data_IF_923039373443
#
_entry.id   IF_923039373443
#
_cell.length_a   1.000
_cell.length_b   1.000
_cell.length_c   1.000
_cell.angle_alpha   90.00
_cell.angle_beta   90.00
_cell.angle_gamma   90.00
#
_symmetry.space_group_name_H-M   'P 1'
#
loop_
_entity.id
_entity.type
_entity.pdbx_description
1 polymer ?
#
# COMPACT_ATOMS: atom_id res chain seq x y z
N UNK A 1 -34.61 -65.30 -6.33
CA UNK A 1 -34.60 -64.12 -5.23
C UNK A 1 -33.08 -65.02 -4.76
N UNK A 2 -32.12 -63.54 -5.16
CA UNK A 2 -30.93 -63.30 -4.63
C UNK A 2 -30.38 -62.06 -3.86
N UNK A 3 -30.29 -62.18 -2.72
CA UNK A 3 -30.42 -60.67 -1.76
C UNK A 3 -28.69 -60.24 -2.65
N UNK A 4 -28.30 -58.87 -2.87
CA UNK A 4 -27.63 -57.79 -2.90
C UNK A 4 -26.82 -57.06 -1.68
N UNK A 5 -26.14 -57.83 -1.30
CA UNK A 5 -25.63 -57.20 0.26
C UNK A 5 -24.81 -55.57 -0.19
N UNK A 6 -24.64 -54.77 0.12
CA UNK A 6 -24.21 -53.48 -0.56
C UNK A 6 -23.59 -53.11 0.19
N UNK A 7 -21.73 -53.60 1.04
CA UNK A 7 -21.16 -53.03 1.83
C UNK A 7 -20.20 -51.62 1.19
N UNK A 8 -21.16 -50.28 2.32
CA UNK A 8 -20.45 -49.14 2.21
C UNK A 8 -19.20 -48.97 2.90
N UNK A 9 -17.82 -49.06 1.88
CA UNK A 9 -16.70 -48.43 2.57
C UNK A 9 -16.77 -46.99 2.46
N UNK A 10 -16.60 -46.77 3.95
CA UNK A 10 -16.19 -45.35 4.98
C UNK A 10 -14.44 -44.93 4.33
N UNK A 11 -14.71 -43.84 3.41
CA UNK A 11 -13.33 -43.41 3.21
C UNK A 11 -13.24 -42.13 4.82
N UNK A 12 -12.49 -42.95 4.97
CA UNK A 12 -11.87 -41.25 6.05
C UNK A 12 -10.69 -40.82 5.34
N UNK A 13 -10.98 -39.76 5.34
CA UNK A 13 -9.97 -38.58 4.64
C UNK A 13 -9.07 -38.23 5.81
N UNK A 14 -7.61 -38.71 6.11
CA UNK A 14 -7.19 -37.59 7.02
C UNK A 14 -6.33 -36.85 6.37
N UNK A 15 -6.60 -35.48 6.77
CA UNK A 15 -5.88 -34.52 6.12
C UNK A 15 -4.60 -34.06 6.73
N UNK A 16 -3.34 -34.09 6.33
CA UNK A 16 -2.32 -33.87 6.27
C UNK A 16 -1.90 -32.31 7.26
N UNK A 17 -1.22 -32.75 8.31
CA UNK A 17 -1.09 -31.51 9.61
C UNK A 17 0.29 -31.06 8.78
N UNK A 18 0.32 -29.61 9.03
CA UNK A 18 1.25 -29.03 8.45
C UNK A 18 2.14 -28.97 9.36
N UNK A 19 3.43 -29.34 9.41
CA UNK A 19 4.10 -29.52 10.73
C UNK A 19 5.05 -28.08 10.40
N UNK A 20 5.19 -26.90 11.21
CA UNK A 20 5.74 -25.93 11.42
C UNK A 20 6.96 -26.32 11.96
N UNK A 21 8.34 -25.99 11.45
CA UNK A 21 9.03 -26.09 12.38
C UNK A 21 9.75 -25.17 12.97
N UNK A 22 10.17 -25.40 14.25
CA UNK A 22 10.21 -24.64 15.19
C UNK A 22 11.16 -23.65 15.22
N UNK A 23 10.92 -22.30 16.40
CA UNK A 23 11.88 -21.27 16.08
C UNK A 23 12.87 -22.09 16.47
N UNK A 24 14.01 -21.72 16.03
CA UNK A 24 15.83 -22.32 17.01
C UNK A 24 15.90 -20.74 17.40
N UNK A 25 16.53 -20.30 18.65
CA UNK A 25 16.71 -19.50 18.87
C UNK A 25 18.39 -19.60 18.99
N UNK A 26 18.72 -18.88 17.71
CA UNK A 26 20.30 -18.76 16.93
C UNK A 26 20.98 -17.28 18.38
N UNK A 27 22.18 -17.69 18.72
CA UNK A 27 22.48 -16.95 19.77
C UNK A 27 23.58 -16.09 18.59
N UNK A 28 22.86 -14.51 18.96
CA UNK A 28 23.81 -13.50 17.69
C UNK A 28 25.32 -12.93 18.92
N UNK A 29 26.60 -13.28 18.58
CA UNK A 29 27.44 -12.26 19.52
C UNK A 29 27.94 -11.17 19.44
N UNK A 30 27.61 -10.37 20.58
CA UNK A 30 27.20 -8.62 20.67
C UNK A 30 28.42 -7.82 20.55
N UNK A 31 28.15 -6.91 19.47
CA UNK A 31 28.89 -5.83 19.35
C UNK A 31 27.77 -4.89 20.13
N UNK A 32 28.22 -3.73 20.64
CA UNK A 32 29.02 -3.01 20.82
C UNK A 32 28.30 -1.62 21.11
N UNK A 33 28.64 -1.01 22.01
CA UNK A 33 27.89 -0.02 22.78
C UNK A 33 27.80 1.43 21.42
N UNK A 34 27.12 2.27 21.87
CA UNK A 34 27.46 3.82 21.11
C UNK A 34 25.82 4.55 21.23
N UNK A 35 25.69 5.02 22.39
CA UNK A 35 24.83 6.12 22.39
C UNK A 35 24.67 7.29 21.69
N UNK A 36 23.75 7.44 21.16
CA UNK A 36 23.55 8.69 20.30
C UNK A 36 23.65 9.62 20.91
N UNK A 37 24.32 10.72 21.02
CA UNK A 37 24.05 11.88 21.77
C UNK A 37 23.61 13.23 20.93
N UNK A 38 22.38 13.34 21.39
CA UNK A 38 21.72 14.59 21.18
C UNK A 38 22.44 16.18 21.49
N UNK A 39 22.72 16.42 20.62
CA UNK A 39 23.34 17.52 20.12
C UNK A 39 22.58 18.92 21.22
N UNK A 40 22.48 19.72 22.02
CA UNK A 40 21.86 21.33 22.03
C UNK A 40 21.40 21.31 23.46
N UNK A 41 21.67 21.36 24.30
CA UNK A 41 21.02 21.70 25.73
C UNK A 41 22.12 23.55 25.94
N UNK A 42 21.75 24.43 25.50
CA UNK A 42 22.83 25.59 26.03
C UNK A 42 21.61 26.44 26.75
N UNK A 43 21.85 26.18 28.26
CA UNK A 43 21.35 27.14 29.30
C UNK A 43 21.94 28.47 28.95
N UNK A 44 20.65 29.33 29.02
CA UNK A 44 21.07 31.09 28.73
C UNK A 44 19.96 31.84 29.03
N UNK A 45 20.02 32.30 29.65
CA UNK A 45 19.56 33.68 30.50
C UNK A 45 18.44 34.86 30.33
N UNK A 46 17.77 34.95 31.04
CA UNK A 46 16.49 35.79 31.11
C UNK A 46 17.61 36.93 31.02
N UNK A 47 16.46 37.73 30.30
CA UNK A 47 16.56 39.69 29.90
C UNK A 47 15.36 39.70 29.64
N UNK A 48 14.46 40.81 30.64
CA UNK A 48 13.06 41.46 30.30
C UNK A 48 12.83 41.96 29.02
N UNK A 49 11.70 42.47 27.95
CA UNK A 49 11.91 43.55 27.39
C UNK A 49 10.19 43.95 27.56
N UNK A 50 10.30 45.15 27.89
CA UNK A 50 8.73 45.41 27.54
C UNK A 50 7.48 46.02 26.83
N UNK A 51 6.58 46.00 27.21
CA UNK A 51 5.54 45.86 26.39
C UNK A 51 5.15 46.93 25.04
N UNK A 52 4.84 46.79 23.85
CA UNK A 52 4.38 47.39 22.94
C UNK A 52 2.61 46.87 22.68
N UNK A 53 1.91 47.90 22.42
CA UNK A 53 0.67 47.94 22.17
C UNK A 53 -0.04 46.91 21.22
N UNK A 54 -1.60 47.07 21.21
CA UNK A 54 -2.03 45.86 19.93
C UNK A 54 -2.38 46.27 19.06
N UNK A 55 -2.15 45.67 17.71
CA UNK A 55 -2.63 45.77 16.29
C UNK A 55 -3.36 44.83 15.81
N UNK A 56 -4.20 45.10 15.02
CA UNK A 56 -5.11 44.22 14.39
C UNK A 56 -4.79 43.24 13.95
N UNK A 57 -5.57 41.64 13.49
CA UNK A 57 -6.27 41.11 12.50
C UNK A 57 -5.49 41.07 11.49
N UNK A 58 -5.31 39.76 11.05
CA UNK A 58 -4.60 38.94 9.96
C UNK A 58 -4.81 37.20 10.43
N UNK A 59 -5.78 36.45 10.04
CA UNK A 59 -5.92 35.14 9.98
C UNK A 59 -4.91 34.83 9.12
N UNK A 60 -3.54 34.33 9.13
CA UNK A 60 -2.55 33.51 8.27
C UNK A 60 -3.05 31.76 8.56
N UNK A 61 -3.41 31.60 7.58
CA UNK A 61 -4.12 29.80 7.97
C UNK A 61 -2.17 29.18 8.17
N UNK A 62 -2.25 28.41 9.20
CA UNK A 62 -0.94 27.49 9.11
C UNK A 62 -0.83 26.20 8.08
N UNK A 63 -0.42 26.82 7.32
CA UNK A 63 -0.03 25.71 5.83
C UNK A 63 0.38 24.32 6.92
N UNK A 64 0.08 22.83 6.15
CA UNK A 64 0.11 21.61 6.25
C UNK A 64 1.66 21.62 6.60
N UNK A 65 2.27 21.47 7.69
CA UNK A 65 3.84 20.75 7.69
C UNK A 65 3.79 19.70 6.89
N UNK A 66 4.44 19.22 6.11
CA UNK A 66 4.98 17.43 5.50
C UNK A 66 5.49 17.36 6.76
N UNK A 67 5.02 15.95 8.08
CA UNK A 67 5.61 15.51 8.96
C UNK A 67 6.70 14.31 8.19
N UNK A 68 8.19 14.59 8.50
CA UNK A 68 8.54 13.87 8.16
C UNK A 68 8.89 12.06 9.20
N UNK A 69 8.25 11.53 8.70
CA UNK A 69 8.16 10.13 9.17
C UNK A 69 9.32 9.27 9.45
N UNK A 70 9.76 8.60 11.16
CA UNK A 70 11.03 7.73 11.17
C UNK A 70 10.67 6.64 10.25
N UNK A 71 11.68 6.60 9.24
CA UNK A 71 11.56 4.71 8.80
C UNK A 71 12.34 4.67 7.63
N UNK A 72 11.91 5.49 6.29
CA UNK A 72 12.48 5.26 5.03
C UNK A 72 13.27 6.54 4.54
N UNK A 73 14.13 6.35 3.50
CA UNK A 73 14.72 7.50 3.29
C UNK A 73 13.49 8.27 2.71
N UNK A 74 13.39 10.10 3.10
CA UNK A 74 12.15 10.57 2.66
C UNK A 74 12.05 10.90 1.35
N UNK A 75 10.71 9.94 1.00
CA UNK A 75 10.10 9.99 -0.35
C UNK A 75 8.60 9.76 0.48
N UNK A 76 7.94 11.58 0.36
CA UNK A 76 6.63 11.45 -0.05
C UNK A 76 6.84 12.73 -1.06
N UNK A 77 6.37 12.56 -2.30
CA UNK A 77 6.77 13.48 -3.38
C UNK A 77 5.51 14.16 -3.66
N UNK A 78 6.22 15.45 -3.77
CA UNK A 78 4.81 16.47 -3.35
C UNK A 78 3.93 16.94 -4.90
N UNK A 79 3.25 17.62 -4.47
CA UNK A 79 2.17 17.99 -5.40
C UNK A 79 2.83 18.51 -6.33
N UNK A 80 2.48 18.35 -7.82
CA UNK A 80 2.87 19.17 -8.83
C UNK A 80 2.17 18.84 -10.00
N UNK A 81 1.45 20.01 -10.18
CA UNK A 81 0.52 20.30 -11.64
C UNK A 81 1.77 20.63 -12.74
N UNK A 82 1.57 19.86 -13.58
CA UNK A 82 2.53 19.87 -14.94
C UNK A 82 3.12 21.28 -15.20
N UNK A 83 4.28 21.65 -16.10
CA UNK A 83 4.37 22.38 -16.91
C UNK A 83 5.69 22.67 -17.06
N UNK A 84 6.10 22.30 -18.51
CA UNK A 84 7.23 21.54 -19.05
C UNK A 84 9.12 22.99 -19.23
N UNK A 85 9.62 22.07 -18.77
CA UNK A 85 11.02 22.64 -18.29
C UNK A 85 12.32 21.86 -18.78
N UNK A 86 13.33 21.86 -19.71
CA UNK A 86 14.10 21.32 -20.10
C UNK A 86 15.52 20.80 -18.76
N UNK A 87 15.99 19.94 -18.43
CA UNK A 87 16.97 19.69 -18.39
C UNK A 87 17.83 20.13 -17.05
N UNK A 88 16.73 19.44 -15.57
CA UNK A 88 17.93 19.37 -14.39
C UNK A 88 17.07 18.37 -13.43
N UNK A 89 18.14 17.56 -13.11
CA UNK A 89 17.49 16.58 -12.39
C UNK A 89 16.81 17.08 -11.32
N UNK A 90 15.48 16.84 -10.82
CA UNK A 90 15.20 16.99 -9.83
C UNK A 90 15.37 16.12 -8.81
N UNK A 91 15.90 16.54 -7.59
CA UNK A 91 16.38 15.53 -6.17
C UNK A 91 15.14 15.36 -5.45
N UNK A 92 14.08 16.03 -5.42
CA UNK A 92 12.47 16.14 -4.84
C UNK A 92 11.84 14.67 -5.14
N UNK A 93 12.11 14.26 -6.41
CA UNK A 93 11.09 13.16 -7.07
C UNK A 93 11.43 11.86 -6.76
N UNK A 94 10.79 10.67 -6.18
CA UNK A 94 11.10 9.56 -6.04
C UNK A 94 11.71 9.12 -6.82
N UNK A 95 12.74 8.31 -6.71
CA UNK A 95 13.62 7.41 -8.05
C UNK A 95 12.44 6.47 -8.72
N UNK A 96 12.26 6.25 -10.02
CA UNK A 96 11.56 5.63 -11.10
C UNK A 96 11.73 4.28 -10.75
N UNK A 97 9.90 3.96 -10.72
CA UNK A 97 9.92 2.36 -9.99
C UNK A 97 10.75 1.68 -11.05
N UNK A 98 11.18 0.61 -10.78
CA UNK A 98 12.21 -0.44 -11.78
C UNK A 98 11.06 -0.91 -12.35
N UNK A 99 11.39 -1.31 -13.55
CA UNK A 99 10.44 -2.16 -14.76
C UNK A 99 11.37 -3.55 -15.12
N UNK A 100 12.21 -3.53 -14.22
CA UNK A 100 13.39 -4.92 -14.86
C UNK A 100 12.80 -5.92 -14.31
N UNK A 101 11.36 -6.48 -13.66
CA UNK A 101 10.72 -7.51 -13.05
C UNK A 101 9.53 -7.61 -13.63
N UNK A 102 9.31 -6.18 -14.42
CA UNK A 102 7.95 -7.03 -15.49
C UNK A 102 7.76 -8.19 -16.53
N UNK A 103 6.96 -8.64 -16.22
CA UNK A 103 6.75 -10.08 -17.28
C UNK A 103 6.24 -9.61 -18.40
N UNK A 104 6.57 -10.87 -19.71
CA UNK A 104 6.17 -10.48 -21.07
C UNK A 104 4.42 -10.28 -20.87
N UNK A 105 4.29 -9.50 -21.55
CA UNK A 105 2.56 -9.20 -21.96
C UNK A 105 2.05 -10.42 -22.60
N UNK A 106 0.95 -11.25 -21.80
CA UNK A 106 0.14 -12.39 -22.26
C UNK A 106 -1.44 -11.24 -22.77
N UNK A 107 -1.08 -10.36 -23.56
CA UNK A 107 -1.46 -9.53 -24.29
C UNK A 107 -0.89 -7.95 -24.00
N UNK A 108 -1.58 -7.12 -25.08
CA UNK A 108 -1.26 -5.84 -24.81
C UNK A 108 -1.67 -5.18 -23.11
N UNK A 109 -2.78 -5.23 -22.86
CA UNK A 109 -2.91 -5.30 -21.47
C UNK A 109 -2.90 -6.03 -20.18
N UNK A 110 -2.25 -7.19 -20.71
CA UNK A 110 -2.26 -8.40 -19.09
C UNK A 110 -1.46 -8.72 -19.07
N UNK A 111 -0.96 -9.31 -17.93
CA UNK A 111 0.26 -8.97 -17.68
C UNK A 111 0.45 -10.77 -16.88
N UNK A 112 -0.85 -10.37 -15.83
CA UNK A 112 -1.24 -11.89 -15.45
C UNK A 112 -2.93 -12.37 -15.07
N UNK A 113 -3.53 -13.76 -15.51
CA UNK A 113 -4.11 -14.53 -15.05
C UNK A 113 -4.28 -14.77 -14.00
N UNK A 114 -5.37 -14.94 -13.02
CA UNK A 114 -5.79 -15.73 -11.78
C UNK A 114 -7.24 -15.75 -11.51
N UNK A 115 -7.46 -16.97 -10.73
CA UNK A 115 -8.83 -16.65 -10.84
C UNK A 115 -10.14 -16.51 -11.23
N UNK A 116 -9.77 -16.58 -12.90
CA UNK A 116 -10.69 -16.32 -14.05
C UNK A 116 -11.06 -14.65 -13.68
N UNK A 117 -9.21 -14.33 -13.58
CA UNK A 117 -9.59 -12.74 -13.52
C UNK A 117 -7.70 -12.40 -14.22
N UNK A 118 -8.16 -11.23 -15.14
CA UNK A 118 -6.95 -10.37 -15.42
C UNK A 118 -6.32 -9.48 -15.13
N UNK A 119 -5.39 -9.05 -14.84
CA UNK A 119 -4.30 -8.28 -14.26
C UNK A 119 -3.22 -7.24 -14.87
N UNK A 120 -3.43 -5.94 -14.59
CA UNK A 120 -2.49 -5.38 -15.83
C UNK A 120 -1.39 -4.54 -14.17
N UNK A 121 -0.15 -4.32 -14.87
CA UNK A 121 0.63 -3.48 -13.81
C UNK A 121 0.95 -2.14 -14.72
N UNK A 122 0.50 -1.07 -13.82
CA UNK A 122 0.48 0.36 -14.26
C UNK A 122 2.31 0.64 -14.58
N UNK A 123 2.98 0.21 -13.35
CA UNK A 123 4.74 0.68 -13.75
C UNK A 123 5.41 -0.52 -14.74
N UNK A 124 4.38 -1.46 -15.43
CA UNK A 124 5.06 -1.51 -16.31
C UNK A 124 4.78 -1.57 -17.52
N UNK A 125 4.11 -0.57 -17.69
CA UNK A 125 3.43 -0.09 -19.16
C UNK A 125 3.87 1.35 -19.04
N UNK A 126 3.60 2.54 -18.14
CA UNK A 126 3.49 3.46 -18.08
C UNK A 126 4.80 4.05 -17.55
N UNK A 127 6.04 3.29 -18.00
CA UNK A 127 7.00 3.82 -17.15
C UNK A 127 7.58 3.81 -16.08
N UNK A 128 7.03 3.40 -14.70
CA UNK A 128 6.97 4.17 -13.63
C UNK A 128 6.41 5.22 -12.88
N UNK A 129 5.26 5.36 -13.82
CA UNK A 129 4.65 6.48 -12.92
C UNK A 129 4.07 6.37 -11.84
N UNK A 130 3.38 7.26 -11.19
CA UNK A 130 3.12 7.09 -9.77
C UNK A 130 1.61 8.43 -10.06
N UNK A 131 0.86 7.88 -9.51
CA UNK A 131 -0.56 8.45 -9.29
C UNK A 131 -1.34 8.76 -7.91
N UNK A 132 -2.06 10.00 -8.14
CA UNK A 132 -2.91 10.17 -6.60
C UNK A 132 -3.73 8.43 -6.68
N UNK A 133 -4.52 8.75 -5.46
CA UNK A 133 -6.15 7.52 -6.01
C UNK A 133 -6.93 7.62 -6.71
N UNK A 134 -7.23 8.93 -6.86
CA UNK A 134 -8.47 8.90 -8.07
C UNK A 134 -7.48 8.85 -9.41
N UNK A 135 -6.67 9.09 -9.72
CA UNK A 135 -6.08 9.06 -10.78
C UNK A 135 -5.68 7.73 -11.33
N UNK A 136 -5.48 7.00 -10.43
CA UNK A 136 -4.64 5.65 -10.27
C UNK A 136 -6.20 4.83 -10.23
N UNK A 137 -7.43 4.96 -9.82
CA UNK A 137 -8.41 4.12 -10.27
C UNK A 137 -9.08 4.69 -11.68
N UNK A 138 -8.88 6.08 -11.76
CA UNK A 138 -9.23 6.24 -13.83
C UNK A 138 -8.32 5.98 -14.44
N UNK A 139 -6.64 5.61 -14.35
CA UNK A 139 -5.82 4.76 -15.12
C UNK A 139 -6.38 3.15 -15.62
N UNK A 140 -7.26 2.48 -14.36
CA UNK A 140 -7.28 1.56 -14.93
C UNK A 140 -8.97 1.62 -15.66
N UNK A 141 -9.79 2.61 -15.26
CA UNK A 141 -10.91 2.79 -15.80
C UNK A 141 -10.81 2.76 -17.70
N UNK A 142 -9.56 3.95 -17.81
CA UNK A 142 -9.15 3.93 -19.37
C UNK A 142 -8.45 2.89 -19.94
N UNK A 143 -8.47 2.04 -19.72
CA UNK A 143 -7.80 0.75 -20.21
C UNK A 143 -8.99 0.29 -21.08
N UNK A 144 -10.13 0.41 -20.47
CA UNK A 144 -11.58 -0.05 -21.63
C UNK A 144 -12.41 -0.89 -20.61
N UNK A 145 -13.45 -1.23 -21.24
CA UNK A 145 -14.57 -1.55 -20.57
C UNK A 145 -14.20 -3.05 -19.90
N UNK A 146 -14.24 -3.03 -18.46
CA UNK A 146 -14.64 -4.04 -17.41
C UNK A 146 -13.21 -3.88 -16.73
N UNK A 147 -12.31 -3.05 -16.85
CA UNK A 147 -10.82 -2.85 -15.84
C UNK A 147 -11.37 -1.63 -14.84
N UNK A 148 -10.64 -2.17 -13.46
CA UNK A 148 -10.87 -1.68 -12.39
C UNK A 148 -9.73 -1.12 -11.51
N UNK A 149 -9.50 -0.36 -10.93
CA UNK A 149 -8.37 -0.81 -9.69
C UNK A 149 -8.71 -2.11 -8.94
N UNK A 150 -7.77 -2.65 -8.41
CA UNK A 150 -7.86 -3.76 -8.08
C UNK A 150 -8.53 -4.18 -6.83
N UNK A 151 -9.31 -4.52 -6.17
CA UNK A 151 -10.31 -5.20 -5.04
C UNK A 151 -9.47 -6.53 -4.45
N UNK A 152 -9.05 -6.39 -3.04
CA UNK A 152 -8.20 -7.84 -2.55
C UNK A 152 -9.51 -8.54 -1.74
N UNK A 153 -10.64 -9.32 -2.22
CA UNK A 153 -11.26 -10.10 -1.84
C UNK A 153 -10.99 -11.04 -0.80
N UNK A 154 -10.13 -12.01 -1.18
CA UNK A 154 -9.99 -12.86 -0.58
C UNK A 154 -7.87 -13.41 -0.33
N UNK A 155 -7.75 -14.24 0.80
CA UNK A 155 -6.47 -14.52 0.87
C UNK A 155 -5.39 -14.94 -0.37
N UNK A 156 -5.79 -15.69 -1.20
CA UNK A 156 -5.44 -15.83 -2.39
C UNK A 156 -5.01 -14.54 -3.16
N UNK A 157 -5.64 -13.68 -3.38
CA UNK A 157 -5.44 -12.38 -4.15
C UNK A 157 -4.76 -11.26 -3.31
N UNK A 158 -4.56 -11.65 -2.13
CA UNK A 158 -3.73 -11.24 -0.82
C UNK A 158 -2.32 -11.42 -0.94
N UNK A 159 -2.18 -12.71 -0.97
CA UNK A 159 -0.87 -13.24 -1.02
C UNK A 159 -0.51 -13.27 -2.58
N UNK A 160 -0.87 -13.27 -3.60
CA UNK A 160 -0.97 -12.81 -5.07
C UNK A 160 -0.30 -11.27 -5.15
N UNK A 161 -1.19 -10.22 -4.44
CA UNK A 161 -0.72 -9.02 -4.58
C UNK A 161 0.82 -8.79 -3.51
N UNK A 162 1.16 -9.48 -2.49
CA UNK A 162 2.44 -9.87 -1.83
C UNK A 162 3.37 -10.01 -2.70
N UNK A 163 3.27 -11.24 -2.89
CA UNK A 163 4.06 -11.69 -4.09
C UNK A 163 4.74 -10.23 -5.38
N UNK A 164 3.73 -10.25 -5.99
CA UNK A 164 3.97 -9.13 -6.58
C UNK A 164 4.80 -7.72 -6.37
N UNK A 165 4.45 -7.29 -4.98
CA UNK A 165 5.68 -6.02 -4.36
C UNK A 165 6.42 -6.55 -3.95
N UNK A 166 7.15 -7.75 -3.68
CA UNK A 166 7.68 -8.72 -3.47
C UNK A 166 8.80 -8.63 -4.57
N UNK A 167 8.30 -9.49 -5.37
CA UNK A 167 9.18 -9.96 -6.44
C UNK A 167 9.50 -8.60 -7.39
N UNK A 168 8.96 -8.09 -7.60
CA UNK A 168 9.10 -6.47 -8.59
C UNK A 168 9.76 -5.20 -7.80
N UNK A 169 10.19 -5.63 -6.01
CA UNK A 169 10.49 -4.35 -5.72
C UNK A 169 9.62 -3.21 -5.35
N UNK A 170 8.61 -3.05 -5.41
CA UNK A 170 7.56 -2.08 -5.29
C UNK A 170 7.62 -1.88 -3.61
N UNK A 171 7.84 -0.49 -3.35
CA UNK A 171 7.27 0.16 -2.20
C UNK A 171 6.35 -0.21 -1.50
N UNK A 172 5.34 0.30 -2.62
CA UNK A 172 3.58 0.41 -2.29
C UNK A 172 2.87 0.13 -3.64
N UNK A 173 1.15 -0.09 -3.72
CA UNK A 173 0.42 0.01 -4.77
C UNK A 173 -0.50 0.69 -3.76
N UNK A 174 -1.54 1.42 -4.62
CA UNK A 174 -3.09 1.77 -4.90
C UNK A 174 -3.87 0.74 -4.79
N UNK A 175 -4.85 0.67 -4.29
CA UNK A 175 -5.94 -0.47 -4.52
C UNK A 175 -7.14 0.22 -4.82
N UNK A 176 -8.84 -0.34 -5.11
CA UNK A 176 -9.70 0.12 -4.91
C UNK A 176 -10.58 0.79 -3.68
N UNK A 177 -9.43 0.15 -2.73
CA UNK A 177 -10.55 0.43 -1.21
C UNK A 177 -10.24 2.01 -0.82
N UNK A 178 -11.60 2.15 -0.62
CA UNK A 178 -11.90 3.82 0.10
C UNK A 178 -12.89 3.70 1.38
N UNK A 179 -12.84 4.78 1.96
CA UNK A 179 -13.96 5.34 2.68
C UNK A 179 -15.06 6.64 2.54
N UNK A 180 -14.16 7.03 1.31
CA UNK A 180 -15.13 8.42 1.18
C UNK A 180 -16.36 8.62 1.60
N UNK A 181 -17.11 7.56 1.59
CA UNK A 181 -18.05 7.62 1.77
C UNK A 181 -18.89 7.89 3.35
N UNK A 182 -17.76 7.58 4.08
CA UNK A 182 -17.95 7.79 5.54
C UNK A 182 -18.83 6.17 6.20
N UNK A 183 -19.40 5.38 5.48
CA UNK A 183 -19.75 4.32 5.68
C UNK A 183 -19.47 3.09 5.68
N UNK A 184 -17.86 3.19 6.25
CA UNK A 184 -16.85 2.05 6.28
C UNK A 184 -16.51 1.96 4.74
N UNK A 185 -15.68 1.06 4.63
CA UNK A 185 -14.39 0.57 4.16
C UNK A 185 -15.19 -0.18 2.52
N UNK A 186 -15.21 0.28 1.09
CA UNK A 186 -15.65 -0.17 -0.08
C UNK A 186 -14.85 -0.38 -0.78
N UNK A 187 -14.74 -1.45 -2.19
CA UNK A 187 -14.25 -1.39 -2.80
C UNK A 187 -14.56 -0.65 -3.71
N UNK A 188 -13.64 -0.18 -5.44
CA UNK A 188 -14.33 0.49 -5.91
C UNK A 188 -15.42 0.31 -7.05
N UNK A 189 -16.04 -0.93 -6.86
CA UNK A 189 -17.53 -1.63 -7.09
C UNK A 189 -18.77 -1.11 -6.12
N UNK A 190 -17.92 -0.76 -5.06
CA UNK A 190 -19.09 -0.33 -4.04
C UNK A 190 -19.60 -1.73 -3.09
N UNK A 191 -19.20 -2.81 -3.21
CA UNK A 191 -19.22 -3.37 -2.41
C UNK A 191 -18.35 -3.42 -0.81
N UNK A 192 -18.83 -3.98 -0.39
CA UNK A 192 -18.48 -3.90 1.47
C UNK A 192 -16.46 -4.60 1.57
N UNK A 193 -16.01 -4.15 2.01
CA UNK A 193 -14.74 -4.60 2.55
C UNK A 193 -14.24 -6.04 3.68
N UNK A 194 -14.78 -7.10 3.39
CA UNK A 194 -14.92 -7.98 4.24
C UNK A 194 -13.25 -8.79 4.38
N UNK A 195 -12.92 -9.42 3.76
CA UNK A 195 -11.53 -9.73 4.11
C UNK A 195 -10.58 -8.66 4.26
N UNK A 196 -9.37 -8.96 4.87
CA UNK A 196 -8.76 -7.84 5.51
C UNK A 196 -7.28 -8.36 5.92
N UNK A 197 -6.13 -7.38 5.41
CA UNK A 197 -4.82 -7.82 6.27
C UNK A 197 -4.17 -6.53 6.42
N UNK A 198 -5.19 -5.81 7.39
CA UNK A 198 -4.39 -4.54 7.72
C UNK A 198 -3.43 -4.57 8.68
N UNK A 199 -2.54 -3.35 8.43
CA UNK A 199 -1.30 -3.67 9.64
C UNK A 199 -1.44 -3.56 10.85
N UNK A 200 -0.80 -3.89 11.84
CA UNK A 200 -1.01 -4.21 13.17
C UNK A 200 -0.15 -2.88 13.85
N UNK A 201 0.77 -2.39 12.95
CA UNK A 201 1.34 -0.51 13.63
C UNK A 201 1.09 -0.20 11.96
N UNK A 202 1.72 1.00 12.49
CA UNK A 202 1.63 2.38 11.77
C UNK A 202 2.14 3.54 12.35
N UNK A 203 2.19 4.62 12.08
CA UNK A 203 3.06 5.90 12.51
C UNK A 203 2.52 6.25 14.05
N UNK A 204 1.79 6.17 14.19
CA UNK A 204 1.63 5.82 16.23
C UNK A 204 1.89 4.84 16.55
N UNK A 205 3.05 4.61 17.10
CA UNK A 205 3.86 3.21 17.74
C UNK A 205 2.09 2.53 18.74
N UNK A 206 2.63 1.35 18.24
CA UNK A 206 1.10 0.07 18.81
C UNK A 206 -0.56 0.44 18.38
N UNK A 207 -0.74 1.26 17.54
CA UNK A 207 -1.67 1.46 16.83
C UNK A 207 -1.76 0.52 15.44
N UNK A 208 -2.96 -0.24 15.27
CA UNK A 208 -3.22 -0.68 14.33
C UNK A 208 -4.06 -0.30 13.65
N UNK A 209 -3.94 -0.11 11.66
CA UNK A 209 -4.21 0.34 10.69
C UNK A 209 -5.61 -0.06 10.78
N UNK A 210 -6.58 0.44 10.32
CA UNK A 210 -7.04 1.70 9.50
C UNK A 210 -6.91 2.65 10.76
N UNK A 211 -6.25 3.24 11.01
CA UNK A 211 -6.10 4.48 12.09
C UNK A 211 -6.60 6.14 11.77
N UNK A 212 -6.94 6.09 10.99
CA UNK A 212 -7.26 7.85 10.38
C UNK A 212 -6.36 8.60 10.59
N UNK A 213 -4.84 8.37 11.29
CA UNK A 213 -4.29 9.51 12.35
C UNK A 213 -3.96 10.57 11.40
N UNK A 214 -4.33 11.25 9.99
CA UNK A 214 -3.96 12.34 9.88
C UNK A 214 -5.85 12.91 9.49
N UNK A 215 -6.69 12.78 10.40
CA UNK A 215 -8.01 12.74 10.21
C UNK A 215 -8.79 12.79 8.14
N UNK A 216 -8.32 12.16 7.61
CA UNK A 216 -8.08 12.37 5.82
C UNK A 216 -7.59 11.12 5.29
N UNK A 217 -7.16 10.11 5.91
CA UNK A 217 -6.65 9.26 5.28
C UNK A 217 -7.81 7.94 4.68
N UNK A 218 -8.17 8.41 3.85
CA UNK A 218 -9.47 7.46 3.57
C UNK A 218 -9.34 6.31 1.84
N UNK A 219 -8.30 6.31 1.80
CA UNK A 219 -7.77 5.53 0.69
C UNK A 219 -7.11 4.18 0.97
N UNK A 220 -6.94 2.91 0.55
CA UNK A 220 -6.30 1.92 0.77
C UNK A 220 -5.13 1.54 -0.14
N UNK A 221 -4.25 1.64 0.53
CA UNK A 221 -2.99 1.41 0.30
C UNK A 221 -1.84 0.17 0.89
N UNK A 222 -1.52 -0.79 -0.08
CA UNK A 222 -0.54 -1.68 0.75
C UNK A 222 0.78 -1.50 0.26
N UNK A 223 1.50 -1.45 1.64
CA UNK A 223 2.88 -1.19 1.71
C UNK A 223 3.83 -2.08 2.05
N UNK A 224 4.49 -1.95 1.38
CA UNK A 224 5.91 -3.23 1.62
C UNK A 224 7.03 -3.12 2.28
N UNK A 225 6.75 -3.70 3.54
CA UNK A 225 7.54 -3.67 4.80
C UNK A 225 7.92 -2.08 5.53
N UNK A 226 6.93 -1.14 5.33
CA UNK A 226 7.52 0.06 5.44
C UNK A 226 7.44 0.58 6.99
N UNK A 227 6.89 0.22 8.10
CA UNK A 227 6.81 -0.29 9.61
C UNK A 227 7.75 -1.80 10.02
N UNK A 228 8.62 -1.30 10.83
CA UNK A 228 9.05 -2.62 11.41
C UNK A 228 7.99 -3.46 11.75
N UNK A 229 8.27 -5.14 11.32
CA UNK A 229 7.91 -6.13 11.51
C UNK A 229 5.99 -6.19 11.03
N UNK A 230 5.71 -5.52 10.03
CA UNK A 230 4.38 -5.36 9.50
C UNK A 230 4.47 -6.06 8.13
N UNK A 231 5.79 -6.62 7.46
CA UNK A 231 5.76 -7.27 6.44
C UNK A 231 4.98 -6.47 5.17
N UNK A 232 4.13 -7.32 4.53
CA UNK A 232 3.41 -6.84 3.50
C UNK A 232 2.25 -6.62 3.69
N UNK A 233 1.20 -5.36 3.95
CA UNK A 233 -0.25 -5.38 4.86
C UNK A 233 -0.41 -3.94 4.73
N UNK A 234 -2.00 -3.87 4.27
CA UNK A 234 -2.75 -2.78 4.52
C UNK A 234 -2.82 -1.34 5.10
N UNK A 235 -2.80 -0.53 4.51
CA UNK A 235 -2.62 1.06 5.54
C UNK A 235 -3.78 2.06 5.25
N UNK A 236 -4.39 2.81 5.83
CA UNK A 236 -5.52 3.77 5.37
C UNK A 236 -4.62 5.18 5.57
N UNK A 237 -4.14 5.76 4.27
CA UNK A 237 -3.66 6.70 3.77
C UNK A 237 -4.53 7.87 3.18
N UNK A 238 -3.64 8.84 3.10
CA UNK A 238 -4.12 10.09 2.57
C UNK A 238 -4.32 9.74 0.93
N UNK A 239 -5.27 10.35 0.25
CA UNK A 239 -5.75 9.78 -1.26
C UNK A 239 -4.71 10.24 -2.04
N UNK A 240 -3.86 11.63 -1.40
CA UNK A 240 -2.73 12.87 -2.66
C UNK A 240 -1.54 12.05 -3.10
N UNK A 241 -1.15 11.02 -1.99
CA UNK A 241 -0.35 10.55 -1.92
C UNK A 241 0.14 9.90 -3.69
N UNK A 242 1.08 9.89 -4.05
CA UNK A 242 1.22 9.08 -5.72
C UNK A 242 1.85 7.45 -5.68
N UNK A 243 1.38 6.71 -6.27
CA UNK A 243 1.74 5.33 -5.98
C UNK A 243 1.02 4.92 -7.61
N UNK A 244 1.66 3.22 -7.97
CA UNK A 244 1.21 2.80 -8.81
C UNK A 244 0.02 2.27 -8.69
N UNK A 245 -0.69 1.72 -9.45
CA UNK A 245 -1.68 0.57 -9.05
C UNK A 245 -1.72 -0.76 -10.25
N UNK A 246 -2.32 -1.38 -9.57
CA UNK A 246 -2.59 -3.19 -10.05
C UNK A 246 -3.83 -2.99 -10.65
N UNK A 247 -3.80 -2.94 -11.96
CA UNK A 247 -6.02 -3.13 -12.76
C UNK A 247 -5.99 -4.09 -12.44
N UNK A 248 -7.45 -4.86 -12.49
CA UNK A 248 -8.20 -5.94 -12.70
C UNK A 248 -9.73 -5.76 -13.29
N UNK A 249 -9.83 -7.29 -13.99
CA UNK A 249 -11.06 -7.58 -14.73
C UNK A 249 -11.52 -8.68 -15.03
N UNK A 250 -12.74 -9.03 -14.71
CA UNK A 250 -12.94 -10.35 -15.38
C UNK A 250 -12.58 -10.59 -16.41
N UNK A 251 -11.72 -12.00 -16.46
CA UNK A 251 -11.51 -12.78 -18.17
C UNK A 251 -12.80 -12.96 -18.78
N UNK A 252 -12.63 -12.70 -19.76
CA UNK A 252 -13.63 -12.43 -21.29
C UNK A 252 -14.01 -14.36 -21.29
N UNK A 253 -14.94 -15.13 -20.88
CA UNK A 253 -15.22 -16.20 -21.31
C UNK A 253 -15.76 -16.23 -22.67
N UNK A 254 -14.87 -16.64 -23.95
CA UNK A 254 -14.72 -16.74 -24.99
C UNK A 254 -15.94 -17.85 -24.81
N UNK A 255 -17.30 -17.64 -24.90
CA UNK A 255 -18.03 -19.22 -25.31
C UNK A 255 -18.54 -18.74 -27.39
N UNK A 256 -17.34 -19.57 -27.37
CA UNK A 256 -17.17 -19.95 -28.89
C UNK A 256 -18.76 -21.07 -29.22
#
# INVERSE_FOLDING_TARGET
>A
MKTVILLLASVTIVAPQARYPGGGIGNFPGAGGGAIQFPGSSTGGTRPIRPARPGAGGSVRPGGGGGILPGGTGIFGGNDQGSGGTGGQDLSSPPPLSTAACPPFLTPQVHYNLGGRQYHYSWCVDGGQRYNWQEANNYCRRLGNGWQAISIETAQEDQFVVNILDSHDLPYIWTSGNRLQGRGWVWGNGQLVYYTNWAKTGFVPNRPQPDNHFNNEQCLSVLNRFYPNDGITWHDIECHHVKPTICERAAQSYSG
#
